data_IF_367396804216
#
_entry.id   IF_367396804216
#
_cell.length_a   1.000
_cell.length_b   1.000
_cell.length_c   1.000
_cell.angle_alpha   90.00
_cell.angle_beta   90.00
_cell.angle_gamma   90.00
#
_symmetry.space_group_name_H-M   'P 1'
#
loop_
_entity.id
_entity.type
_entity.pdbx_description
1 polymer ?
#
# COMPACT_ATOMS: atom_id res chain seq x y z
N UNK A 1 19.62 -0.63 -26.17
CA UNK A 1 19.86 -0.12 -27.06
C UNK A 1 20.92 0.91 -27.83
N UNK A 2 20.69 2.12 -26.79
CA UNK A 2 21.62 3.05 -27.46
C UNK A 2 22.74 2.98 -26.50
N UNK A 3 22.92 2.39 -25.13
CA UNK A 3 24.22 2.28 -24.52
C UNK A 3 25.27 1.58 -25.44
N UNK A 4 24.79 0.57 -25.80
CA UNK A 4 26.14 -0.01 -26.58
C UNK A 4 26.67 0.00 -28.03
N UNK A 5 26.31 1.71 -28.60
CA UNK A 5 26.81 1.71 -29.51
C UNK A 5 28.23 2.89 -29.41
N UNK A 6 28.44 3.12 -28.31
CA UNK A 6 29.45 4.33 -27.63
C UNK A 6 30.10 4.10 -26.64
N UNK A 7 31.49 4.45 -26.81
CA UNK A 7 31.93 4.45 -25.05
C UNK A 7 31.32 5.91 -23.99
N UNK A 8 31.10 6.78 -25.03
CA UNK A 8 30.49 8.02 -24.20
C UNK A 8 28.96 8.53 -25.40
N UNK A 9 27.84 8.74 -25.20
CA UNK A 9 27.20 8.66 -25.92
C UNK A 9 26.28 9.96 -25.46
N UNK A 10 26.27 11.30 -25.34
CA UNK A 10 25.88 12.45 -25.06
C UNK A 10 24.02 12.57 -25.78
N UNK A 11 22.98 11.90 -25.02
CA UNK A 11 21.74 11.66 -24.85
C UNK A 11 20.94 12.71 -25.46
N UNK A 12 20.84 13.49 -25.76
CA UNK A 12 19.72 15.02 -25.66
C UNK A 12 18.07 14.06 -25.65
N UNK A 13 17.50 14.81 -24.69
CA UNK A 13 16.30 14.61 -23.92
C UNK A 13 15.15 14.10 -25.21
N UNK A 14 15.13 15.18 -26.34
CA UNK A 14 14.19 15.16 -27.65
C UNK A 14 14.83 13.63 -28.18
N UNK A 15 16.10 13.35 -28.56
CA UNK A 15 16.25 12.05 -28.90
C UNK A 15 16.09 10.84 -28.01
N UNK A 16 16.56 11.15 -26.85
CA UNK A 16 16.04 9.41 -26.17
C UNK A 16 14.48 9.21 -26.30
N UNK A 17 13.19 10.33 -25.95
CA UNK A 17 11.94 10.11 -26.55
C UNK A 17 11.66 9.54 -27.73
N UNK A 18 12.52 10.13 -29.03
CA UNK A 18 12.35 9.60 -30.11
C UNK A 18 12.75 8.49 -30.18
N UNK A 19 13.70 8.12 -30.11
CA UNK A 19 14.38 6.22 -29.88
C UNK A 19 13.26 5.54 -28.82
N UNK A 20 13.15 5.77 -28.13
CA UNK A 20 12.00 5.07 -27.24
C UNK A 20 10.58 4.92 -27.61
N UNK A 21 10.44 5.67 -28.97
CA UNK A 21 9.13 5.72 -30.05
C UNK A 21 8.33 5.88 -28.81
N UNK A 22 8.21 6.97 -28.12
CA UNK A 22 7.14 7.65 -27.73
C UNK A 22 6.03 8.61 -28.71
N UNK A 23 4.95 8.08 -28.53
CA UNK A 23 4.21 8.91 -29.59
C UNK A 23 4.09 10.12 -29.70
N UNK A 24 4.50 11.00 -30.60
CA UNK A 24 4.32 11.96 -31.26
C UNK A 24 3.91 12.93 -30.01
N UNK A 25 2.23 12.50 -29.87
CA UNK A 25 1.72 12.96 -29.18
C UNK A 25 1.84 13.38 -27.51
N UNK A 26 2.37 12.30 -26.94
CA UNK A 26 2.84 12.24 -25.77
C UNK A 26 4.26 13.46 -25.53
N UNK A 27 4.95 13.35 -26.49
CA UNK A 27 6.11 14.18 -26.61
C UNK A 27 5.62 15.50 -26.68
N UNK A 28 4.87 16.48 -27.74
CA UNK A 28 4.44 17.87 -27.59
C UNK A 28 3.80 18.26 -26.40
N UNK A 29 3.06 16.81 -25.77
CA UNK A 29 2.39 17.02 -24.70
C UNK A 29 2.93 17.26 -23.18
N UNK A 30 4.47 16.45 -23.21
CA UNK A 30 5.35 16.81 -22.28
C UNK A 30 6.04 17.80 -22.32
N UNK A 31 6.34 18.27 -23.76
CA UNK A 31 7.04 19.32 -23.82
C UNK A 31 6.46 20.94 -23.20
N UNK A 32 4.93 20.70 -23.31
CA UNK A 32 4.42 22.05 -23.25
C UNK A 32 3.80 22.28 -21.65
N UNK A 33 3.85 21.32 -21.17
CA UNK A 33 3.91 20.79 -19.50
C UNK A 33 5.11 21.37 -19.13
N UNK A 34 6.03 21.12 -19.27
CA UNK A 34 7.54 21.60 -18.97
C UNK A 34 7.41 23.08 -19.07
N UNK A 35 7.11 23.50 -20.25
CA UNK A 35 7.32 24.89 -20.94
C UNK A 35 6.22 25.66 -19.70
N UNK A 36 4.64 25.23 -19.08
CA UNK A 36 4.00 25.70 -18.94
C UNK A 36 4.61 25.84 -17.15
N UNK A 37 5.29 24.94 -16.83
CA UNK A 37 5.80 24.63 -15.36
C UNK A 37 6.91 25.51 -14.95
N UNK A 38 8.06 25.79 -16.62
CA UNK A 38 8.64 26.50 -16.45
C UNK A 38 8.81 27.96 -16.60
N UNK A 39 7.58 28.25 -17.04
CA UNK A 39 6.61 30.05 -17.07
C UNK A 39 5.58 30.28 -15.88
N UNK A 40 5.63 28.88 -14.87
CA UNK A 40 4.76 29.32 -13.91
C UNK A 40 6.05 29.37 -12.52
N UNK A 41 7.46 29.48 -12.69
CA UNK A 41 8.82 29.23 -11.90
C UNK A 41 9.07 28.19 -10.91
N UNK A 42 8.31 27.02 -11.26
CA UNK A 42 7.86 25.87 -10.39
C UNK A 42 9.24 25.43 -10.69
N UNK A 43 10.01 25.48 -11.87
CA UNK A 43 11.03 24.25 -12.94
C UNK A 43 12.13 25.53 -12.59
N UNK A 44 13.47 25.76 -12.38
CA UNK A 44 15.03 26.03 -12.85
C UNK A 44 15.19 24.98 -14.41
N UNK A 45 14.87 25.48 -15.25
CA UNK A 45 15.90 24.53 -16.90
C UNK A 45 16.43 24.03 -16.75
N UNK A 46 17.74 24.71 -15.60
CA UNK A 46 18.62 23.52 -15.86
C UNK A 46 18.83 22.69 -14.43
N UNK A 47 17.62 22.13 -13.68
CA UNK A 47 17.87 21.64 -12.68
C UNK A 47 17.34 20.24 -13.20
N UNK A 48 15.62 20.20 -14.42
CA UNK A 48 14.63 19.47 -14.48
C UNK A 48 14.87 19.10 -16.28
N UNK A 49 15.52 19.97 -16.68
CA UNK A 49 15.60 18.86 -17.92
C UNK A 49 17.00 19.30 -18.77
N UNK A 50 17.87 18.48 -18.26
CA UNK A 50 18.91 18.41 -19.04
C UNK A 50 19.28 18.33 -20.25
N UNK A 51 19.75 19.69 -21.16
CA UNK A 51 19.81 19.64 -22.58
C UNK A 51 20.51 18.21 -22.96
N UNK A 52 20.98 16.94 -22.05
CA UNK A 52 21.89 16.04 -22.76
C UNK A 52 22.48 15.22 -21.16
N UNK A 53 22.08 13.88 -20.95
CA UNK A 53 22.78 13.02 -20.43
C UNK A 53 23.80 12.05 -21.04
N UNK A 54 24.80 12.43 -20.50
CA UNK A 54 26.01 11.75 -20.57
C UNK A 54 26.07 10.66 -19.89
N UNK A 55 26.36 9.52 -21.27
CA UNK A 55 26.21 7.90 -20.27
C UNK A 55 27.47 7.70 -20.57
N UNK A 56 28.34 7.12 -19.70
CA UNK A 56 30.05 6.43 -19.94
C UNK A 56 29.52 5.07 -19.76
N UNK A 57 30.15 4.14 -20.58
CA UNK A 57 29.76 3.06 -20.76
C UNK A 57 31.62 2.59 -20.77
N UNK A 58 31.77 1.50 -19.75
CA UNK A 58 33.27 0.89 -19.96
C UNK A 58 33.24 -0.51 -20.95
N UNK A 59 34.27 -0.51 -21.65
CA UNK A 59 35.00 -1.39 -22.37
C UNK A 59 34.28 -2.71 -21.83
N UNK A 60 34.07 -2.67 -20.29
CA UNK A 60 33.91 -4.13 -19.70
C UNK A 60 32.42 -4.11 -19.31
N UNK A 61 31.48 -3.40 -20.24
CA UNK A 61 30.31 -4.13 -19.72
C UNK A 61 30.12 -5.34 -20.14
N UNK A 62 30.33 -6.53 -19.69
CA UNK A 62 29.87 -7.88 -19.87
C UNK A 62 28.58 -7.60 -18.71
N UNK A 63 27.68 -8.18 -19.55
CA UNK A 63 26.03 -8.65 -18.91
C UNK A 63 26.16 -8.46 -17.53
N UNK A 64 26.44 -7.62 -16.89
CA UNK A 64 26.25 -8.05 -15.03
C UNK A 64 24.19 -8.29 -15.04
N UNK A 65 24.33 -9.65 -14.73
CA UNK A 65 23.30 -10.94 -14.12
C UNK A 65 23.38 -10.33 -12.73
N UNK A 66 22.39 -8.94 -12.56
CA UNK A 66 22.06 -8.80 -11.12
C UNK A 66 21.00 -9.86 -10.28
N UNK A 67 20.70 -10.63 -10.96
CA UNK A 67 19.93 -11.96 -10.62
C UNK A 67 20.11 -12.44 -9.22
N UNK A 68 21.06 -12.49 -8.60
CA UNK A 68 21.49 -13.36 -7.50
C UNK A 68 22.77 -12.21 -6.73
N UNK A 69 22.51 -11.11 -6.56
CA UNK A 69 23.37 -10.44 -5.38
C UNK A 69 22.66 -11.00 -4.00
N UNK A 70 23.84 -11.02 -3.30
CA UNK A 70 23.63 -11.41 -1.62
C UNK A 70 23.27 -9.97 -0.95
N UNK A 71 21.94 -9.96 -0.02
CA UNK A 71 21.51 -8.92 0.66
C UNK A 71 22.40 -8.41 1.37
N UNK A 72 22.76 -7.55 1.77
CA UNK A 72 23.67 -6.37 2.31
C UNK A 72 25.17 -6.25 1.87
N UNK A 73 25.09 -6.83 0.81
CA UNK A 73 26.74 -5.82 -0.33
C UNK A 73 26.25 -4.86 -0.71
N UNK A 74 27.49 -3.64 -0.78
CA UNK A 74 27.62 -2.95 -1.62
C UNK A 74 26.59 -2.53 -3.11
N UNK A 75 26.72 -3.57 -3.85
CA UNK A 75 26.19 -4.41 -5.46
C UNK A 75 24.65 -4.28 -5.03
N UNK A 76 24.11 -4.79 -3.75
CA UNK A 76 23.15 -4.83 -3.59
C UNK A 76 22.56 -3.42 -3.19
N UNK A 77 22.94 -2.75 -2.06
CA UNK A 77 22.28 -1.36 -1.98
C UNK A 77 22.50 -0.24 -3.45
N UNK A 78 23.56 -0.80 -3.99
CA UNK A 78 23.42 -0.14 -5.82
C UNK A 78 21.91 -0.22 -6.32
N UNK A 79 21.86 -1.81 -6.55
CA UNK A 79 20.74 -2.15 -7.44
C UNK A 79 19.37 -1.55 -6.70
N UNK A 80 19.37 -1.94 -4.90
CA UNK A 80 18.36 -1.28 -4.51
C UNK A 80 17.80 0.27 -4.90
N UNK A 81 18.92 1.22 -4.99
CA UNK A 81 18.83 2.19 -4.75
C UNK A 81 18.40 2.61 -6.63
N UNK A 82 19.08 1.92 -7.58
CA UNK A 82 18.54 2.02 -8.95
C UNK A 82 17.24 1.52 -9.07
N UNK A 83 16.27 0.73 -8.60
CA UNK A 83 15.42 0.05 -8.41
C UNK A 83 14.36 0.96 -8.03
N UNK A 84 14.83 1.37 -6.86
CA UNK A 84 13.76 3.12 -6.24
C UNK A 84 13.77 4.18 -7.24
N UNK A 85 14.39 4.30 -7.68
CA UNK A 85 14.94 5.64 -8.48
C UNK A 85 14.33 5.13 -9.72
N UNK A 86 14.38 4.08 -10.33
CA UNK A 86 13.35 3.95 -11.45
C UNK A 86 11.85 3.77 -11.26
N UNK A 87 11.43 3.40 -10.09
CA UNK A 87 10.05 3.48 -9.47
C UNK A 87 9.64 4.88 -9.80
N UNK A 88 10.32 5.46 -8.72
CA UNK A 88 10.49 7.10 -8.60
C UNK A 88 9.98 7.51 -10.44
N UNK A 89 10.82 7.30 -10.84
CA UNK A 89 11.00 7.58 -12.22
C UNK A 89 9.46 7.53 -13.11
N UNK A 90 8.92 5.95 -12.49
CA UNK A 90 7.71 5.70 -13.38
C UNK A 90 6.10 6.45 -12.81
N UNK A 91 6.89 6.51 -11.26
CA UNK A 91 5.54 7.35 -10.73
C UNK A 91 5.62 8.86 -10.94
N UNK A 92 6.00 9.66 -11.12
CA UNK A 92 6.54 10.58 -12.16
C UNK A 92 5.79 10.99 -12.75
N UNK A 93 5.95 9.70 -14.14
CA UNK A 93 5.15 10.06 -15.36
C UNK A 93 3.77 9.97 -15.49
N UNK A 94 3.37 9.29 -14.08
CA UNK A 94 1.94 8.86 -13.37
C UNK A 94 0.76 10.19 -12.94
N UNK A 95 2.10 11.05 -12.28
CA UNK A 95 1.72 12.54 -11.90
C UNK A 95 1.63 13.35 -12.75
N UNK A 96 2.44 13.23 -13.82
CA UNK A 96 1.91 13.95 -15.54
C UNK A 96 0.89 13.42 -15.75
N UNK A 97 0.81 12.51 -15.80
CA UNK A 97 -0.76 11.96 -16.25
C UNK A 97 -2.06 12.80 -15.36
N UNK A 98 -1.91 12.99 -14.13
CA UNK A 98 -2.66 13.34 -13.15
C UNK A 98 -2.97 14.94 -13.75
N UNK A 99 -1.96 15.48 -13.90
CA UNK A 99 -1.77 17.10 -13.89
C UNK A 99 -2.58 17.10 -15.24
N UNK A 100 -2.59 16.69 -16.59
CA UNK A 100 -3.12 16.67 -17.67
C UNK A 100 -4.49 16.35 -18.04
N UNK A 101 -4.93 15.33 -16.89
CA UNK A 101 -6.15 14.63 -17.46
C UNK A 101 -6.86 15.07 -16.33
N UNK A 102 -6.47 15.05 -15.16
CA UNK A 102 -7.57 15.24 -14.00
C UNK A 102 -7.60 16.68 -13.27
N UNK A 103 -6.73 17.18 -13.76
CA UNK A 103 -6.27 19.01 -12.94
C UNK A 103 -6.98 20.18 -13.89
N UNK A 104 -7.90 20.66 -13.43
CA UNK A 104 -8.67 21.46 -13.98
C UNK A 104 -8.70 22.95 -13.50
N UNK A 105 -8.50 23.12 -12.30
CA UNK A 105 -8.13 24.55 -11.73
C UNK A 105 -6.38 24.80 -10.91
N UNK A 106 -6.61 25.84 -10.53
CA UNK A 106 -5.58 26.85 -10.09
C UNK A 106 -5.10 25.73 -8.52
N UNK A 107 -6.12 25.82 -8.19
CA UNK A 107 -5.69 25.46 -6.48
C UNK A 107 -5.30 23.93 -6.49
N UNK A 108 -6.66 22.89 -6.72
CA UNK A 108 -5.94 21.58 -7.52
C UNK A 108 -4.35 21.46 -7.73
N UNK A 109 -4.15 22.29 -8.89
CA UNK A 109 -3.13 22.27 -9.63
C UNK A 109 -1.54 22.75 -8.69
N UNK A 110 -1.76 23.61 -7.67
CA UNK A 110 -1.20 24.15 -6.46
C UNK A 110 -0.44 23.22 -5.66
N UNK A 111 -1.55 22.58 -5.22
CA UNK A 111 -1.69 21.60 -4.34
C UNK A 111 -1.24 19.96 -4.68
N UNK A 112 -1.58 19.66 -5.84
CA UNK A 112 -1.09 18.74 -6.22
C UNK A 112 0.63 18.95 -6.71
N UNK A 113 1.44 19.68 -7.20
CA UNK A 113 2.78 20.20 -7.37
C UNK A 113 3.46 20.70 -5.88
N UNK A 114 3.06 21.07 -4.79
CA UNK A 114 3.57 20.95 -4.00
C UNK A 114 3.48 19.99 -3.20
N UNK A 115 2.87 18.80 -3.16
CA UNK A 115 2.70 17.22 -2.80
C UNK A 115 3.92 17.03 -3.73
N UNK A 116 3.77 17.15 -4.91
CA UNK A 116 4.94 16.45 -6.35
C UNK A 116 6.08 16.51 -5.27
N UNK A 117 6.62 18.13 -5.04
CA UNK A 117 8.05 19.04 -4.72
C UNK A 117 8.28 18.02 -3.22
N UNK A 118 7.18 17.85 -2.79
CA UNK A 118 7.62 17.21 -0.89
C UNK A 118 7.56 15.74 -0.44
N UNK A 119 7.03 15.23 -1.96
CA UNK A 119 7.80 13.83 -2.13
C UNK A 119 9.02 13.47 -2.69
N UNK A 120 9.31 12.80 -1.50
CA UNK A 120 10.86 12.26 -1.42
C UNK A 120 10.79 10.71 -2.17
N UNK A 121 9.99 9.93 -1.69
CA UNK A 121 10.50 8.41 -1.78
C UNK A 121 9.42 7.70 -2.72
N UNK A 122 9.09 6.35 -3.32
CA UNK A 122 8.44 5.72 -3.97
C UNK A 122 6.99 5.87 -3.29
N UNK A 123 6.87 5.85 -1.70
CA UNK A 123 5.56 5.74 -1.23
C UNK A 123 4.64 7.18 -1.40
N UNK A 124 5.72 8.39 -0.72
CA UNK A 124 4.80 9.38 -1.11
C UNK A 124 4.31 9.11 -2.53
N UNK A 125 4.57 9.15 -3.56
CA UNK A 125 4.51 9.31 -4.57
C UNK A 125 3.53 8.01 -4.94
N UNK A 126 3.15 7.47 -4.48
CA UNK A 126 2.18 6.50 -4.72
C UNK A 126 0.66 6.67 -3.47
N UNK A 127 1.05 7.80 -2.93
CA UNK A 127 0.25 8.27 -1.66
C UNK A 127 -0.80 9.26 -2.62
N UNK A 128 0.43 9.81 -3.12
CA UNK A 128 -0.06 11.45 -4.09
C UNK A 128 -1.13 10.72 -5.28
N UNK A 129 -0.61 9.70 -5.78
CA UNK A 129 -1.05 9.14 -6.71
C UNK A 129 -2.72 8.56 -6.65
N UNK A 130 -2.98 7.86 -5.33
CA UNK A 130 -4.03 7.05 -4.97
C UNK A 130 -5.46 8.00 -4.31
N UNK A 131 -4.93 9.24 -4.30
CA UNK A 131 -6.36 10.95 -4.72
C UNK A 131 -6.44 10.59 -5.71
N UNK A 132 -5.90 10.18 -7.09
CA UNK A 132 -6.66 10.33 -8.35
C UNK A 132 -6.84 9.04 -8.96
N UNK A 133 -6.32 7.88 -8.88
CA UNK A 133 -6.39 6.79 -9.37
C UNK A 133 -7.35 5.57 -8.12
N UNK A 134 -8.13 5.06 -8.42
CA UNK A 134 -8.84 3.97 -7.66
C UNK A 134 -7.95 3.14 -7.44
N UNK A 135 -8.03 2.29 -6.34
CA UNK A 135 -7.25 1.09 -5.96
C UNK A 135 -7.44 0.10 -6.90
N UNK A 136 -8.51 0.46 -7.82
CA UNK A 136 -9.03 -0.84 -9.57
C UNK A 136 -7.98 -0.51 -10.35
N UNK A 137 -7.59 0.70 -10.23
CA UNK A 137 -7.54 0.92 -11.64
C UNK A 137 -5.25 0.51 -12.20
N UNK A 138 -5.87 0.16 -13.38
CA UNK A 138 -4.53 -1.02 -14.09
C UNK A 138 -3.14 -0.35 -13.71
N UNK A 139 -3.34 0.98 -13.27
CA UNK A 139 -1.84 1.56 -13.28
C UNK A 139 -1.00 0.84 -12.33
N UNK A 140 -1.92 0.16 -11.23
CA UNK A 140 -1.47 -0.26 -9.51
C UNK A 140 -1.44 -1.41 -10.05
N UNK A 141 -1.09 -2.92 -10.88
CA UNK A 141 -0.83 -3.74 -11.61
C UNK A 141 0.81 -4.70 -11.20
N UNK A 142 1.52 -3.28 -12.16
CA UNK A 142 2.81 -3.86 -12.40
C UNK A 142 3.22 -3.73 -10.80
N UNK A 143 2.55 -2.56 -10.08
CA UNK A 143 3.74 -1.96 -9.15
C UNK A 143 3.38 -2.81 -7.53
N UNK A 144 1.85 -3.22 -8.08
CA UNK A 144 1.47 -4.25 -7.04
C UNK A 144 2.42 -5.71 -6.91
N UNK A 145 2.26 -6.17 -8.42
CA UNK A 145 3.33 -7.28 -8.23
C UNK A 145 4.40 -7.65 -7.68
N UNK A 146 5.19 -6.24 -8.20
CA UNK A 146 6.65 -6.74 -7.94
C UNK A 146 6.52 -5.90 -6.39
N UNK A 147 5.74 -5.52 -5.76
CA UNK A 147 5.65 -4.99 -4.19
C UNK A 147 5.52 -6.48 -3.21
N UNK A 148 4.19 -7.23 -3.76
CA UNK A 148 3.84 -8.55 -2.96
C UNK A 148 4.85 -9.83 -3.37
N UNK A 149 5.35 -9.61 -4.49
CA UNK A 149 6.29 -10.80 -4.71
C UNK A 149 7.77 -10.23 -3.94
N UNK A 150 8.23 -9.23 -3.50
CA UNK A 150 9.02 -8.99 -2.23
C UNK A 150 8.86 -8.83 -1.20
N UNK A 151 7.60 -8.98 -0.81
CA UNK A 151 6.87 -8.94 0.46
C UNK A 151 7.46 -10.55 0.59
N UNK A 152 6.89 -10.91 0.04
CA UNK A 152 6.46 -12.73 -0.14
C UNK A 152 7.78 -13.36 -0.03
N UNK A 153 8.98 -13.13 -0.59
CA UNK A 153 10.44 -13.78 -0.84
C UNK A 153 10.85 -13.10 0.90
N UNK A 154 10.15 -12.28 1.70
CA UNK A 154 11.29 -12.62 2.80
C UNK A 154 10.26 -13.20 3.84
N UNK A 155 9.02 -13.95 3.53
CA UNK A 155 8.38 -14.95 4.44
C UNK A 155 9.54 -16.04 4.49
N UNK A 156 9.50 -16.69 5.30
CA UNK A 156 10.14 -18.32 5.93
C UNK A 156 9.63 -19.26 5.73
N UNK A 157 9.68 -20.21 5.69
CA UNK A 157 8.94 -21.03 5.02
C UNK A 157 7.36 -21.68 5.97
N UNK A 158 7.41 -21.58 7.58
CA UNK A 158 6.36 -21.31 8.61
C UNK A 158 5.68 -20.02 7.89
N UNK A 159 5.63 -19.12 8.01
CA UNK A 159 5.15 -17.97 7.64
C UNK A 159 4.67 -17.89 6.25
N UNK A 160 5.18 -18.65 5.30
CA UNK A 160 4.67 -19.03 4.04
C UNK A 160 3.49 -19.87 4.40
N UNK A 161 3.65 -21.10 4.39
CA UNK A 161 2.34 -21.78 5.07
C UNK A 161 1.22 -21.26 5.39
N UNK A 162 1.67 -20.49 6.58
CA UNK A 162 0.34 -19.50 6.95
C UNK A 162 -0.04 -18.79 6.12
N UNK A 163 0.47 -17.65 5.05
CA UNK A 163 0.10 -17.08 3.95
C UNK A 163 -0.34 -17.98 2.89
N UNK A 164 -0.03 -18.84 2.97
CA UNK A 164 -0.60 -19.86 1.42
C UNK A 164 -1.87 -20.41 2.28
N UNK A 165 -2.48 -20.49 3.72
CA UNK A 165 -3.87 -20.91 3.81
C UNK A 165 -4.81 -20.42 3.36
N UNK A 166 -5.86 -21.93 3.35
CA UNK A 166 -6.74 -21.07 2.96
C UNK A 166 -7.57 -20.61 3.34
N UNK A 167 -8.03 -19.25 2.91
CA UNK A 167 -8.83 -17.99 4.14
C UNK A 167 -10.53 -18.69 4.10
N UNK A 168 -10.78 -19.89 3.91
CA UNK A 168 -11.95 -20.38 4.20
C UNK A 168 -12.19 -20.82 5.27
N UNK A 169 -11.14 -21.46 6.12
CA UNK A 169 -10.43 -22.30 7.18
C UNK A 169 -10.23 -21.17 8.48
N UNK A 170 -10.76 -21.65 9.21
CA UNK A 170 -10.30 -21.17 10.97
C UNK A 170 -8.99 -21.46 10.79
N UNK A 171 -8.04 -21.08 11.37
CA UNK A 171 -6.34 -21.26 11.48
C UNK A 171 -6.14 -20.70 12.88
N UNK A 172 -5.61 -21.26 13.45
CA UNK A 172 -4.64 -20.61 14.97
C UNK A 172 -3.38 -21.34 14.33
N UNK A 173 -3.00 -19.54 14.91
CA UNK A 173 -1.51 -19.80 14.67
C UNK A 173 -0.31 -19.45 15.98
N UNK A 174 0.50 -20.48 16.24
CA UNK A 174 0.71 -20.80 17.76
C UNK A 174 2.28 -20.32 17.20
N UNK A 175 2.97 -18.97 17.96
CA UNK A 175 4.76 -18.59 17.59
C UNK A 175 4.80 -18.41 18.45
N UNK A 176 6.34 -17.73 18.94
CA UNK A 176 6.90 -17.25 19.49
C UNK A 176 6.67 -15.60 19.81
N UNK A 177 7.46 -14.89 20.65
CA UNK A 177 7.68 -13.54 20.48
C UNK A 177 8.33 -12.94 19.31
N UNK A 178 8.29 -12.12 18.61
CA UNK A 178 9.52 -11.61 17.40
C UNK A 178 9.36 -12.97 16.20
N UNK A 179 8.04 -13.64 16.50
CA UNK A 179 8.53 -14.27 14.89
C UNK A 179 7.81 -13.87 13.59
N UNK A 180 7.44 -12.96 13.99
CA UNK A 180 6.27 -12.12 12.60
C UNK A 180 4.98 -12.41 12.85
N UNK A 181 4.23 -12.89 13.46
CA UNK A 181 3.02 -13.09 13.63
C UNK A 181 1.84 -11.94 12.92
N UNK A 182 2.60 -10.45 12.87
CA UNK A 182 1.50 -9.41 12.95
C UNK A 182 2.25 -9.20 11.60
N UNK A 183 3.56 -9.29 10.92
CA UNK A 183 3.56 -9.03 9.43
C UNK A 183 2.81 -9.88 8.66
N UNK A 184 2.56 -11.52 8.78
CA UNK A 184 1.74 -12.50 7.80
C UNK A 184 0.80 -12.11 8.12
N UNK A 185 0.37 -11.14 9.37
CA UNK A 185 -1.62 -11.28 9.47
C UNK A 185 -1.52 -9.23 8.24
N UNK A 186 -0.60 -8.45 8.70
CA UNK A 186 -0.70 -7.93 7.14
C UNK A 186 -0.53 -8.36 5.79
N UNK A 187 0.06 -9.18 5.73
CA UNK A 187 0.39 -9.29 4.49
C UNK A 187 -0.75 -10.53 3.93
N UNK A 188 -1.28 -11.62 4.77
CA UNK A 188 -2.98 -11.63 4.54
C UNK A 188 -3.90 -10.77 4.36
N UNK A 189 -4.06 -9.90 4.68
CA UNK A 189 -4.97 -8.52 4.55
C UNK A 189 -4.74 -8.02 2.92
N UNK A 190 -3.35 -8.20 2.16
CA UNK A 190 -3.50 -7.38 1.62
C UNK A 190 -3.34 -8.93 0.29
N UNK A 191 -3.36 -9.57 0.58
CA UNK A 191 -3.53 -10.65 0.18
C UNK A 191 -5.01 -10.70 -0.76
N UNK A 192 -5.79 -10.80 0.91
CA UNK A 192 -7.37 -11.23 0.72
C UNK A 192 -7.76 -10.14 -0.25
N UNK A 193 -7.67 -8.99 0.05
CA UNK A 193 -7.71 -7.68 -0.95
C UNK A 193 -7.45 -7.59 -1.90
N UNK A 194 -5.82 -7.56 -2.89
CA UNK A 194 -5.39 -7.46 -4.00
C UNK A 194 -5.98 -8.91 -4.58
N UNK A 195 -5.26 -9.91 -4.09
CA UNK A 195 -5.43 -11.41 -4.99
C UNK A 195 -6.52 -12.17 -5.09
N UNK A 196 -7.88 -11.93 -3.80
CA UNK A 196 -9.32 -12.35 -4.07
C UNK A 196 -10.29 -11.25 -4.32
N UNK A 197 -9.96 -9.89 -4.22
CA UNK A 197 -10.91 -8.83 -4.64
C UNK A 197 -11.73 -8.99 -3.19
N UNK A 198 -11.20 -9.31 -2.21
CA UNK A 198 -11.85 -8.85 -1.02
C UNK A 198 -12.22 -7.06 -0.66
N UNK A 199 -13.29 -7.50 -0.64
CA UNK A 199 -13.85 -5.50 0.23
C UNK A 199 -13.37 -5.23 1.33
N UNK A 200 -12.09 -4.43 1.55
CA UNK A 200 -11.52 -4.28 2.70
C UNK A 200 -12.31 -3.96 3.92
N UNK A 201 -13.60 -3.16 3.73
CA UNK A 201 -14.96 -2.85 4.96
C UNK A 201 -15.61 -4.46 5.55
N UNK A 202 -15.23 -5.82 4.82
CA UNK A 202 -15.37 -7.10 5.07
C UNK A 202 -14.43 -7.38 5.86
N UNK A 203 -12.94 -7.06 6.27
CA UNK A 203 -11.98 -7.28 7.42
C UNK A 203 -12.00 -6.66 8.70
N UNK A 204 -12.08 -7.29 9.49
CA UNK A 204 -12.03 -7.05 10.94
C UNK A 204 -11.01 -7.87 11.90
N UNK A 205 -9.49 -6.10 12.02
CA UNK A 205 -8.60 -6.96 12.70
C UNK A 205 -8.87 -6.59 13.85
N UNK A 206 -9.23 -7.42 15.05
CA UNK A 206 -9.20 -6.98 16.92
C UNK A 206 -7.44 -6.78 17.49
N UNK A 207 -7.38 -6.36 17.68
CA UNK A 207 -5.78 -5.93 18.96
C UNK A 207 -6.38 -6.30 20.42
N UNK A 208 -5.49 -6.63 21.36
CA UNK A 208 -5.91 -6.63 22.73
C UNK A 208 -5.55 -5.65 23.13
N UNK A 209 -4.75 -4.51 22.97
CA UNK A 209 -4.78 -2.66 23.46
C UNK A 209 -4.77 -1.75 22.69
N UNK A 210 -4.70 -0.29 22.48
CA UNK A 210 -4.85 0.76 21.81
C UNK A 210 -3.19 0.82 20.86
N UNK A 211 -2.61 0.24 22.01
CA UNK A 211 -1.14 0.52 21.68
C UNK A 211 -0.95 -0.37 19.99
N UNK A 212 -1.39 -1.31 20.05
CA UNK A 212 -0.93 -2.39 19.47
C UNK A 212 -1.97 -2.35 18.11
N UNK A 213 -3.46 -1.63 18.53
CA UNK A 213 -3.93 -1.01 16.93
C UNK A 213 -3.25 0.12 17.06
N UNK A 214 -2.61 0.90 17.53
CA UNK A 214 -2.12 2.32 16.17
C UNK A 214 -0.89 1.32 15.57
N UNK A 215 -0.01 0.47 16.30
CA UNK A 215 0.59 -0.18 15.59
C UNK A 215 0.21 -0.94 14.29
N UNK A 216 -0.55 -1.64 14.41
CA UNK A 216 -1.24 -2.68 13.25
C UNK A 216 -1.63 -1.76 12.08
N UNK A 217 -2.68 -0.63 12.46
CA UNK A 217 -2.93 0.38 11.26
C UNK A 217 -1.55 1.30 10.63
N UNK A 218 -0.37 1.21 11.18
CA UNK A 218 0.65 1.99 10.91
C UNK A 218 1.33 1.28 9.86
N UNK A 219 1.24 -0.08 10.36
CA UNK A 219 2.03 -1.36 9.60
C UNK A 219 1.00 -1.50 8.17
N UNK A 220 0.07 -1.60 8.56
CA UNK A 220 -1.10 -1.64 7.60
C UNK A 220 -0.89 -0.94 6.29
N UNK A 221 -0.80 0.56 6.78
CA UNK A 221 -0.52 1.98 6.32
C UNK A 221 0.59 1.91 5.55
N UNK A 222 1.49 1.51 5.81
CA UNK A 222 2.94 1.35 5.40
C UNK A 222 2.74 0.50 3.56
N UNK A 223 2.43 -0.40 4.21
CA UNK A 223 2.19 -2.13 3.56
C UNK A 223 1.39 -1.46 2.39
N UNK A 224 0.29 -0.90 2.61
CA UNK A 224 -0.74 -1.14 1.38
C UNK A 224 -0.35 0.19 1.08
N UNK A 225 0.12 1.14 1.15
CA UNK A 225 1.40 2.44 0.65
C UNK A 225 1.85 1.91 -0.65
N UNK A 226 2.64 0.79 0.06
CA UNK A 226 3.54 0.37 -1.23
C UNK A 226 2.68 -0.80 -2.29
N UNK A 227 1.91 -0.88 -1.83
CA UNK A 227 0.97 -2.13 -3.35
C UNK A 227 0.44 -0.81 -3.67
N UNK A 228 0.13 0.57 -3.51
CA UNK A 228 -0.51 1.07 -4.01
C UNK A 228 -2.03 1.16 -3.74
N UNK A 229 -2.50 0.43 -2.57
CA UNK A 229 -3.91 0.23 -1.66
C UNK A 229 -3.68 0.95 -1.05
N UNK A 230 -3.47 2.42 -0.42
CA UNK A 230 -3.37 3.23 0.47
C UNK A 230 -5.40 3.81 0.68
N UNK A 231 -6.29 3.66 0.00
CA UNK A 231 -7.51 4.28 0.31
C UNK A 231 -8.21 2.55 1.32
N UNK A 232 -7.32 1.24 0.46
CA UNK A 232 -8.13 -0.20 1.61
C UNK A 232 -7.89 -0.07 2.37
N UNK A 233 -6.78 0.40 2.99
CA UNK A 233 -5.81 0.76 4.25
C UNK A 233 -6.60 1.38 5.13
N UNK A 234 -7.59 2.86 5.14
CA UNK A 234 -8.14 3.32 5.26
C UNK A 234 -10.01 2.60 5.90
N UNK A 235 -10.10 1.62 5.08
CA UNK A 235 -11.36 0.99 4.91
C UNK A 235 -11.55 -0.01 5.83
N UNK A 236 -10.74 -0.35 6.11
CA UNK A 236 -9.80 -1.82 7.36
C UNK A 236 -10.46 -1.80 8.61
N UNK A 237 -11.49 -2.88 8.95
CA UNK A 237 -11.97 -2.03 10.77
C UNK A 237 -10.64 -2.60 11.35
N UNK A 238 -9.64 -2.03 12.33
CA UNK A 238 -8.91 -2.42 13.04
C UNK A 238 -9.12 -1.78 14.49
N UNK A 239 -9.86 -2.60 15.48
CA UNK A 239 -10.44 -2.42 16.73
C UNK A 239 -9.82 -3.16 18.02
N UNK A 240 -10.01 -2.49 18.88
CA UNK A 240 -10.05 -3.04 19.83
C UNK A 240 -11.21 -4.02 20.26
N UNK A 241 -11.23 -4.57 21.70
CA UNK A 241 -12.59 -5.49 21.68
C UNK A 241 -13.73 -4.17 22.25
N UNK A 242 -13.06 -3.43 23.25
CA UNK A 242 -13.60 -2.29 23.65
C UNK A 242 -14.22 -0.98 22.64
N UNK A 243 -13.54 -1.01 21.58
CA UNK A 243 -13.67 -0.07 20.60
C UNK A 243 -14.54 -0.52 19.50
N UNK A 244 -14.91 -1.73 19.34
CA UNK A 244 -15.17 -2.94 18.65
C UNK A 244 -17.25 -2.77 19.31
N UNK A 245 -17.01 -3.10 20.63
CA UNK A 245 -18.50 -2.65 21.36
C UNK A 245 -18.68 -1.14 21.68
N UNK A 246 -18.14 0.21 21.23
CA UNK A 246 -18.68 1.27 20.91
C UNK A 246 -19.07 1.46 19.38
N UNK A 247 -18.33 0.89 18.83
CA UNK A 247 -18.67 0.52 17.06
C UNK A 247 -20.12 -0.13 16.68
N UNK A 248 -20.89 -1.01 17.85
CA UNK A 248 -21.72 -1.80 17.48
C UNK A 248 -22.92 -1.46 18.34
N UNK A 249 -22.52 -1.22 19.32
CA UNK A 249 -23.45 -1.09 20.53
C UNK A 249 -23.76 0.47 20.63
N UNK A 250 -22.96 1.12 19.98
CA UNK A 250 -23.11 3.24 20.19
C UNK A 250 -23.00 3.35 21.79
N UNK A 251 -22.81 4.92 21.93
CA UNK A 251 -22.49 5.11 22.68
C UNK A 251 -23.64 5.19 23.59
N UNK A 252 -24.75 5.26 23.38
CA UNK A 252 -25.75 5.39 24.28
C UNK A 252 -26.01 4.12 24.83
N UNK A 253 -25.67 2.80 24.54
CA UNK A 253 -25.87 1.27 25.26
C UNK A 253 -25.05 1.36 26.30
N UNK A 254 -23.77 1.91 26.27
CA UNK A 254 -22.40 1.92 26.61
C UNK A 254 -22.82 2.76 27.77
N UNK A 255 -23.12 3.92 27.88
CA UNK A 255 -23.50 5.06 28.96
C UNK A 255 -23.67 4.36 30.47
N UNK A 256 -22.79 4.66 31.38
CA UNK A 256 -23.15 4.74 32.86
C UNK A 256 -22.62 2.98 32.94
N UNK A 257 -21.95 2.49 31.84
CA UNK A 257 -21.18 1.52 32.60
C UNK A 257 -19.93 1.40 32.53
N UNK A 258 -19.26 0.65 33.25
CA UNK A 258 -17.78 0.56 33.04
C UNK A 258 -16.98 -0.05 32.40
N UNK A 259 -15.85 -0.20 31.77
CA UNK A 259 -15.48 -0.88 30.61
C UNK A 259 -15.18 -2.01 30.39
N UNK A 260 -15.01 -2.18 31.47
CA UNK A 260 -14.97 -4.04 32.19
C UNK A 260 -16.18 -5.06 31.79
N UNK A 261 -18.04 -4.05 31.50
CA UNK A 261 -19.03 -4.95 30.98
C UNK A 261 -19.25 -4.57 29.58
N UNK A 262 -18.35 -3.44 29.15
CA UNK A 262 -18.28 -3.49 27.67
C UNK A 262 -18.54 -5.13 26.53
N UNK A 263 -17.73 -5.59 27.02
CA UNK A 263 -17.53 -6.64 26.45
C UNK A 263 -18.91 -7.90 26.70
N UNK A 264 -19.55 -7.63 27.61
CA UNK A 264 -20.72 -8.59 27.93
C UNK A 264 -21.79 -7.70 27.24
N UNK A 265 -21.86 -6.33 27.39
CA UNK A 265 -22.90 -5.81 26.16
C UNK A 265 -22.44 -5.84 24.76
N UNK A 266 -21.60 -6.32 24.64
CA UNK A 266 -21.43 -6.39 22.92
C UNK A 266 -21.71 -7.73 22.29
N UNK A 267 -21.38 -8.88 23.60
CA UNK A 267 -21.99 -10.11 23.45
C UNK A 267 -23.31 -10.36 23.26
N UNK A 268 -24.27 -9.67 24.20
CA UNK A 268 -25.94 -10.07 24.43
C UNK A 268 -26.08 -8.96 23.19
N UNK A 269 -25.48 -7.97 22.49
CA UNK A 269 -25.33 -7.00 21.77
C UNK A 269 -26.17 -8.20 20.48
N UNK A 270 -24.98 -8.78 19.95
CA UNK A 270 -24.90 -10.03 19.31
C UNK A 270 -25.57 -11.12 19.06
N UNK A 271 -25.95 -11.48 20.12
CA UNK A 271 -26.84 -12.53 20.62
C UNK A 271 -28.27 -12.12 19.97
N UNK A 272 -29.03 -10.94 20.50
CA UNK A 272 -30.05 -10.70 20.49
C UNK A 272 -30.61 -9.41 19.91
N UNK A 273 -29.93 -8.81 19.01
CA UNK A 273 -29.68 -7.40 18.17
C UNK A 273 -28.52 -7.44 17.20
N UNK A 274 -28.78 -8.80 15.92
CA UNK A 274 -27.86 -9.21 14.77
C UNK A 274 -27.96 -8.04 13.97
N UNK A 275 -29.18 -7.39 13.69
CA UNK A 275 -29.67 -6.14 12.65
C UNK A 275 -28.75 -4.96 13.01
N UNK A 276 -28.55 -4.62 14.10
CA UNK A 276 -28.02 -3.77 14.81
C UNK A 276 -26.03 -3.87 14.50
N UNK A 277 -26.22 -5.02 14.68
CA UNK A 277 -24.52 -5.85 14.29
C UNK A 277 -23.96 -5.57 12.47
N UNK A 278 -25.13 -5.95 11.85
CA UNK A 278 -24.92 -5.58 10.62
C UNK A 278 -25.32 -4.62 9.57
N UNK A 279 -26.16 -3.42 10.72
CA UNK A 279 -26.06 -1.94 10.63
C UNK A 279 -24.60 -1.57 10.51
N UNK A 280 -23.89 -1.85 11.66
CA UNK A 280 -22.10 -1.30 11.80
C UNK A 280 -21.17 -2.08 10.93
N UNK A 281 -22.01 -3.09 10.23
CA UNK A 281 -20.60 -4.47 9.92
C UNK A 281 -21.64 -4.75 8.87
N UNK A 282 -22.00 -4.16 7.52
CA UNK A 282 -22.39 -4.93 6.80
C UNK A 282 -22.65 -6.19 6.06
N UNK A 283 -20.90 -6.17 5.84
CA UNK A 283 -20.63 -7.58 5.15
C UNK A 283 -19.26 -7.77 5.34
N UNK A 284 -19.31 -8.49 7.12
CA UNK A 284 -18.09 -8.86 7.74
C UNK A 284 -18.06 -10.37 6.98
N UNK A 285 -16.66 -10.45 6.54
CA UNK A 285 -16.25 -11.93 5.93
C UNK A 285 -15.00 -12.48 6.78
N UNK A 286 -13.98 -11.16 7.04
CA UNK A 286 -12.88 -11.95 7.79
C UNK A 286 -12.55 -11.69 9.05
N UNK A 287 -12.29 -12.00 9.96
CA UNK A 287 -11.70 -11.69 11.35
C UNK A 287 -10.39 -12.23 11.82
N UNK A 288 -9.57 -11.05 11.97
CA UNK A 288 -8.42 -11.67 12.59
C UNK A 288 -7.90 -10.84 14.01
N UNK A 289 -7.39 -12.36 14.50
CA UNK A 289 -7.04 -11.68 16.58
C UNK A 289 -5.43 -12.01 16.35
N UNK A 290 -5.10 -10.18 17.05
CA UNK A 290 -3.66 -10.88 17.15
C UNK A 290 -3.90 -10.78 18.63
N UNK A 291 -2.45 -11.28 19.18
CA UNK A 291 -2.22 -12.07 20.66
C UNK A 291 -3.69 -12.72 21.07
N UNK A 292 -3.88 -13.57 20.31
CA UNK A 292 -4.94 -14.74 20.60
C UNK A 292 -4.92 -15.55 22.26
N UNK A 293 -4.22 -15.24 22.51
CA UNK A 293 -3.69 -15.91 24.34
C UNK A 293 -4.30 -15.07 25.28
N UNK A 294 -4.49 -13.54 24.67
CA UNK A 294 -5.08 -12.89 25.67
C UNK A 294 -6.81 -13.14 25.41
N UNK A 295 -7.71 -13.44 24.93
CA UNK A 295 -8.61 -13.52 24.38
C UNK A 295 -9.68 -14.42 25.93
N UNK A 296 -10.43 -13.62 26.38
CA UNK A 296 -11.27 -14.13 27.21
C UNK A 296 -12.95 -15.03 26.98
N UNK A 297 -12.99 -15.43 27.72
CA UNK A 297 -14.09 -16.67 27.27
C UNK A 297 -15.41 -16.00 26.60
N UNK A 298 -15.65 -14.85 27.25
CA UNK A 298 -16.69 -13.47 26.79
C UNK A 298 -16.53 -13.24 25.25
N UNK A 299 -15.22 -12.87 24.88
CA UNK A 299 -14.52 -12.11 23.88
C UNK A 299 -14.61 -13.18 23.10
N UNK A 300 -14.32 -14.49 23.05
CA UNK A 300 -14.40 -15.94 21.46
C UNK A 300 -15.93 -15.85 21.83
N UNK A 301 -16.53 -16.04 22.67
CA UNK A 301 -18.42 -16.70 22.63
C UNK A 301 -18.62 -14.69 21.42
N UNK A 302 -18.27 -13.55 21.56
CA UNK A 302 -18.69 -12.93 20.84
C UNK A 302 -18.16 -13.09 19.33
N UNK A 303 -16.94 -13.25 18.88
CA UNK A 303 -16.32 -13.80 17.66
C UNK A 303 -17.39 -14.97 17.36
N UNK A 304 -17.90 -16.12 18.04
CA UNK A 304 -18.73 -16.91 17.52
C UNK A 304 -20.09 -16.58 17.13
N UNK A 305 -20.03 -15.52 17.60
CA UNK A 305 -21.38 -15.19 17.24
C UNK A 305 -21.53 -14.12 16.44
N UNK A 306 -19.92 -13.55 16.18
CA UNK A 306 -20.23 -13.14 14.84
C UNK A 306 -20.66 -13.77 13.56
N UNK A 307 -19.67 -15.06 13.74
CA UNK A 307 -19.36 -15.99 12.92
C UNK A 307 -20.67 -16.47 12.32
N UNK A 308 -22.02 -16.84 13.00
CA UNK A 308 -23.19 -17.03 13.08
C UNK A 308 -24.36 -15.97 12.56
N UNK A 309 -24.01 -14.96 12.67
CA UNK A 309 -24.50 -13.76 11.44
C UNK A 309 -24.40 -13.67 10.58
N UNK A 310 -23.44 -14.32 10.29
CA UNK A 310 -22.91 -13.97 8.90
C UNK A 310 -22.55 -14.97 7.82
N UNK A 311 -23.02 -16.40 8.48
CA UNK A 311 -23.01 -17.22 7.84
C UNK A 311 -24.27 -17.50 7.39
#
# INVERSE_FOLDING_TARGET
TYINKSKQTKLRWSDAIVELQLEEKGFAYFDSLLRYLNGMAYLATDALLPTGIEIYTTDQSENVILENIAEGTEEFKVKAAFDEAMEIRNLRLYVMDVLTTKIHNDKDFQELISTYFASKNANDFKTLLSKYYADSDPIWDALRAKAIKNAEKKLNDEQWAIYQENSNTNVNVEAGPGSGKTHVLTLKCAKLIYHQHVNPQSILVLAYNRAVVVELKSRLAELFASLGLSRSASQLHVYTFHSLAKRVCGDEALAGHEMKEWERILLNTIKNRPNEVRKAMPELQYVFIDEFQDITQTRLDAMFGLKEIYN
#
